data_IF_377795963106
#
_entry.id   IF_377795963106
#
_cell.length_a   1.000
_cell.length_b   1.000
_cell.length_c   1.000
_cell.angle_alpha   90.00
_cell.angle_beta   90.00
_cell.angle_gamma   90.00
#
_symmetry.space_group_name_H-M   'P 1'
#
loop_
_entity.id
_entity.type
_entity.pdbx_description
1 polymer ?
#
# COMPACT_ATOMS: atom_id res chain seq x y z
N UNK A 1 7.22 7.07 4.00
CA UNK A 1 7.50 5.63 5.41
C UNK A 1 7.03 4.42 5.66
N UNK A 2 5.78 4.10 5.20
CA UNK A 2 5.54 2.95 4.96
C UNK A 2 6.11 2.23 4.29
N UNK A 3 6.76 2.75 3.39
CA UNK A 3 7.57 2.07 1.83
C UNK A 3 8.85 1.67 2.59
N UNK A 4 9.62 2.56 3.33
CA UNK A 4 10.78 2.62 4.11
C UNK A 4 10.80 1.14 5.01
N UNK A 5 9.52 1.00 5.89
CA UNK A 5 9.50 0.02 6.82
C UNK A 5 8.53 -1.16 6.56
N UNK A 6 8.26 -0.98 5.54
CA UNK A 6 7.83 -2.22 4.77
C UNK A 6 8.84 -3.77 4.30
N UNK A 7 9.75 -3.62 4.22
CA UNK A 7 10.93 -4.65 3.64
C UNK A 7 12.12 -4.33 4.67
N UNK A 8 11.64 -3.58 5.92
CA UNK A 8 12.80 -4.00 7.46
C UNK A 8 12.19 -5.25 8.15
N UNK A 9 10.89 -5.56 8.02
CA UNK A 9 10.73 -6.26 9.04
C UNK A 9 9.71 -7.40 8.21
N UNK A 10 9.38 -8.97 7.84
CA UNK A 10 8.56 -9.85 7.89
C UNK A 10 7.79 -9.91 9.39
N UNK A 11 6.75 -10.33 9.32
CA UNK A 11 5.89 -10.75 10.31
C UNK A 11 5.61 -11.92 10.64
N UNK A 12 5.84 -13.43 11.18
CA UNK A 12 5.19 -14.26 11.48
C UNK A 12 3.77 -14.29 11.77
N UNK A 13 2.64 -14.81 10.66
CA UNK A 13 1.63 -14.95 11.42
C UNK A 13 0.87 -16.37 10.95
N UNK A 14 1.54 -17.19 10.65
CA UNK A 14 1.12 -18.50 10.82
C UNK A 14 0.10 -18.69 11.59
N UNK A 15 -0.83 -20.03 11.64
CA UNK A 15 -1.50 -20.53 12.49
C UNK A 15 -1.89 -22.16 12.00
N UNK A 16 -2.13 -22.78 13.14
CA UNK A 16 -2.81 -24.31 12.51
C UNK A 16 -4.54 -24.00 12.71
N UNK A 17 -4.88 -24.54 11.18
CA UNK A 17 -6.50 -24.64 10.71
C UNK A 17 -6.57 -25.87 10.83
N UNK A 18 -7.72 -26.90 11.41
CA UNK A 18 -7.78 -28.03 10.81
C UNK A 18 -6.91 -29.16 10.46
N UNK A 19 -5.91 -29.03 11.45
CA UNK A 19 -4.73 -29.77 11.43
C UNK A 19 -3.81 -29.58 10.37
N UNK A 20 -3.82 -28.25 9.84
CA UNK A 20 -2.80 -27.99 8.91
C UNK A 20 -2.23 -26.69 8.72
N UNK A 21 -1.07 -26.50 8.69
CA UNK A 21 -0.26 -25.04 9.26
C UNK A 21 -0.91 -24.07 8.09
N UNK A 22 -1.09 -22.94 7.68
CA UNK A 22 -1.79 -22.39 7.20
C UNK A 22 -0.05 -20.98 7.15
N UNK A 23 0.45 -20.93 5.93
CA UNK A 23 1.59 -20.06 6.31
C UNK A 23 1.01 -18.70 6.10
N UNK A 24 1.63 -17.60 6.61
CA UNK A 24 0.80 -16.19 6.91
C UNK A 24 2.27 -15.67 7.11
N UNK A 25 2.93 -15.05 6.16
CA UNK A 25 4.18 -13.98 6.46
C UNK A 25 3.49 -12.62 5.87
N UNK A 26 3.72 -11.55 6.42
CA UNK A 26 3.06 -10.32 6.57
C UNK A 26 4.37 -9.25 6.65
N UNK A 27 4.78 -8.35 4.88
CA UNK A 27 5.24 -7.18 5.16
C UNK A 27 5.28 -6.52 6.79
N UNK A 28 5.92 -5.67 7.39
CA UNK A 28 5.55 -4.79 8.51
C UNK A 28 4.77 -3.75 7.78
N UNK A 29 4.82 -3.19 6.59
CA UNK A 29 4.19 -2.16 5.98
C UNK A 29 2.90 -2.31 5.37
N UNK A 30 2.13 -3.25 5.69
CA UNK A 30 0.76 -3.65 5.17
C UNK A 30 0.33 -3.21 6.52
N UNK A 31 0.53 -3.63 7.51
CA UNK A 31 -0.47 -3.14 8.70
C UNK A 31 -0.77 -1.52 9.10
N UNK A 32 -0.74 -0.69 8.57
CA UNK A 32 -0.99 1.25 8.46
C UNK A 32 -1.92 0.67 6.73
N UNK A 33 -1.33 0.03 6.36
CA UNK A 33 -1.86 0.48 4.56
C UNK A 33 -3.55 0.84 5.09
N UNK A 34 -4.37 0.04 5.84
CA UNK A 34 -5.75 0.10 5.39
C UNK A 34 -6.43 1.28 6.16
N UNK A 35 -5.82 2.48 6.79
CA UNK A 35 -5.95 3.44 7.21
C UNK A 35 -5.94 4.60 5.89
N UNK A 36 -4.87 4.28 5.06
CA UNK A 36 -4.40 4.93 3.49
C UNK A 36 -5.96 4.79 3.01
N UNK A 37 -6.51 3.28 2.36
CA UNK A 37 -7.57 3.31 1.65
C UNK A 37 -8.96 3.91 2.46
N UNK A 38 -8.77 3.42 3.88
CA UNK A 38 -10.14 4.28 4.63
C UNK A 38 -10.16 5.88 4.33
N UNK A 39 -9.28 6.03 3.98
CA UNK A 39 -8.95 7.88 3.91
C UNK A 39 -9.45 8.30 2.64
N UNK A 40 -9.15 7.35 1.33
CA UNK A 40 -9.43 7.84 0.08
C UNK A 40 -10.71 7.28 0.11
N UNK A 41 -11.09 6.43 0.57
CA UNK A 41 -12.72 6.43 0.57
C UNK A 41 -13.68 7.46 1.22
N UNK A 42 -12.98 7.88 2.26
CA UNK A 42 -13.91 9.06 2.73
C UNK A 42 -13.81 10.25 1.52
N UNK A 43 -13.00 10.67 1.13
CA UNK A 43 -12.86 11.20 0.29
C UNK A 43 -13.15 11.51 -1.65
N UNK A 44 -13.56 10.01 -1.44
CA UNK A 44 -14.57 9.52 -2.67
C UNK A 44 -15.62 9.64 -2.47
N UNK A 45 -16.29 9.30 -1.13
CA UNK A 45 -17.65 9.50 -0.41
C UNK A 45 -18.10 10.94 -0.79
N UNK A 46 -17.40 11.72 -0.12
CA UNK A 46 -17.54 12.73 0.50
C UNK A 46 -17.41 13.87 -0.60
N UNK A 47 -16.42 14.07 -1.03
CA UNK A 47 -15.37 15.01 -1.81
C UNK A 47 -15.77 14.80 -4.15
N UNK A 48 -16.22 13.66 -3.84
CA UNK A 48 -15.93 12.65 -5.49
C UNK A 48 -15.02 12.27 -6.07
N UNK A 49 -14.90 11.71 -7.01
CA UNK A 49 -13.43 11.55 -7.74
C UNK A 49 -12.32 11.72 -8.00
N UNK A 50 -12.77 12.81 -8.51
CA UNK A 50 -11.63 13.98 -9.17
C UNK A 50 -10.78 14.74 -7.60
N UNK A 51 -11.06 14.66 -6.72
CA UNK A 51 -10.32 15.00 -5.14
C UNK A 51 -9.92 13.62 -4.51
N UNK A 52 -10.28 12.52 -5.02
CA UNK A 52 -9.52 11.27 -4.40
C UNK A 52 -8.86 11.05 -5.72
N UNK A 53 -8.81 10.93 -7.02
CA UNK A 53 -7.70 10.82 -7.49
C UNK A 53 -6.25 12.42 -7.78
N UNK A 54 -6.62 13.34 -6.86
CA UNK A 54 -5.82 14.10 -6.91
C UNK A 54 -5.01 13.75 -5.61
N UNK A 55 -5.61 13.01 -4.38
CA UNK A 55 -5.13 13.00 -3.57
C UNK A 55 -4.27 11.63 -3.83
N UNK A 56 -4.70 11.00 -4.43
CA UNK A 56 -3.42 9.56 -5.00
C UNK A 56 -2.35 10.25 -5.85
N UNK A 57 -2.52 11.16 -6.76
CA UNK A 57 -1.27 12.03 -7.18
C UNK A 57 -0.10 12.91 -5.99
N UNK A 58 -1.17 13.50 -5.36
CA UNK A 58 -0.33 13.87 -4.39
C UNK A 58 0.35 12.97 -3.67
N UNK A 59 0.00 12.15 -3.12
CA UNK A 59 0.67 10.77 -2.58
C UNK A 59 1.58 10.38 -3.10
N UNK A 60 1.53 10.11 -4.74
CA UNK A 60 2.69 9.98 -5.38
C UNK A 60 3.69 10.86 -5.47
N UNK A 61 3.96 12.20 -5.77
CA UNK A 61 4.41 13.16 -5.64
C UNK A 61 5.55 13.61 -4.00
N UNK A 62 4.34 12.67 -3.22
CA UNK A 62 5.24 12.95 -1.75
C UNK A 62 5.93 11.77 -1.68
N UNK A 63 5.93 10.71 -2.23
CA UNK A 63 6.73 9.57 -2.19
C UNK A 63 8.08 9.80 -3.16
N UNK A 64 7.73 10.51 -4.45
CA UNK A 64 9.12 10.74 -5.49
C UNK A 64 9.88 11.67 -4.57
N UNK A 65 9.58 12.55 -3.82
CA UNK A 65 9.97 13.64 -2.85
C UNK A 65 11.06 12.34 -1.73
N UNK A 66 10.54 11.85 -1.50
CA UNK A 66 11.19 10.89 0.14
C UNK A 66 11.95 10.10 -0.98
N UNK A 67 11.99 9.42 -1.90
CA UNK A 67 13.13 9.11 -2.80
C UNK A 67 14.01 9.79 -3.16
N UNK A 68 13.84 10.91 -3.68
CA UNK A 68 14.65 11.84 -3.89
C UNK A 68 15.93 12.10 -2.73
N UNK A 69 15.13 12.74 -2.01
CA UNK A 69 16.18 12.87 -0.73
C UNK A 69 17.09 11.90 -0.01
N UNK A 70 16.62 10.29 -0.49
CA UNK A 70 17.37 8.99 -0.14
C UNK A 70 18.53 9.08 -0.81
N UNK A 71 17.97 9.26 -1.79
CA UNK A 71 19.35 9.53 -3.44
C UNK A 71 19.79 10.37 -3.03
N UNK A 72 19.38 11.89 -2.99
CA UNK A 72 20.66 12.50 -2.88
C UNK A 72 21.68 12.53 -1.87
N UNK A 73 20.82 12.05 -0.45
CA UNK A 73 21.78 11.13 0.39
C UNK A 73 22.63 10.75 0.63
N UNK A 74 22.62 9.36 -0.19
CA UNK A 74 23.52 8.13 -0.47
C UNK A 74 24.79 9.03 -1.88
N UNK A 75 24.49 10.03 -2.42
CA UNK A 75 24.92 10.64 -3.31
C UNK A 75 26.18 11.13 -2.88
N UNK A 76 25.92 12.20 -1.79
CA UNK A 76 26.41 12.88 -1.11
C UNK A 76 27.98 11.92 -0.49
N UNK A 77 29.56 12.63 -0.40
CA UNK A 77 30.09 12.02 -0.04
C UNK A 77 30.09 11.72 1.72
N UNK A 78 30.16 10.50 2.14
CA UNK A 78 29.69 9.68 3.06
C UNK A 78 31.44 9.88 4.03
N UNK A 79 30.64 10.32 5.15
CA UNK A 79 31.89 10.46 6.52
C UNK A 79 32.72 9.22 6.55
N UNK A 80 32.14 8.11 6.15
CA UNK A 80 33.64 6.77 6.29
C UNK A 80 33.25 6.36 4.86
N UNK A 81 34.44 6.08 4.69
CA UNK A 81 34.66 5.00 3.37
C UNK A 81 33.75 3.25 3.11
N UNK A 82 32.96 3.82 2.19
CA UNK A 82 31.85 2.41 1.88
C UNK A 82 32.74 1.19 0.95
N UNK A 83 32.32 0.30 1.72
CA UNK A 83 32.98 -1.04 0.91
C UNK A 83 32.53 -1.19 -0.18
N UNK A 84 33.74 -1.40 -0.83
CA UNK A 84 33.09 -1.64 -2.44
C UNK A 84 32.53 -2.45 -2.93
N UNK A 85 32.31 -3.64 -1.92
CA UNK A 85 31.72 -4.57 -2.34
C UNK A 85 29.90 -4.49 -2.10
N UNK A 86 29.67 -3.63 -0.83
CA UNK A 86 28.58 -3.93 -0.27
C UNK A 86 27.96 -2.66 -0.28
N UNK A 87 28.80 -1.73 -0.61
CA UNK A 87 28.06 -0.11 -1.03
C UNK A 87 27.95 0.33 0.44
N UNK A 88 28.16 -0.27 1.88
CA UNK A 88 27.78 -0.22 2.93
C UNK A 88 28.95 0.35 3.55
N UNK A 89 28.69 1.53 4.72
CA UNK A 89 29.84 1.64 5.58
C UNK A 89 29.96 0.37 6.44
N UNK A 90 31.04 0.33 7.38
CA UNK A 90 31.10 -0.55 8.28
C UNK A 90 30.13 -0.67 9.52
N UNK A 91 29.19 -1.69 10.13
CA UNK A 91 28.08 -1.75 11.00
C UNK A 91 28.53 -0.58 12.42
N UNK A 92 29.44 -0.33 12.69
CA UNK A 92 29.40 0.78 13.85
C UNK A 92 29.64 2.24 13.26
N UNK A 93 29.49 2.47 11.84
CA UNK A 93 29.82 3.61 11.81
C UNK A 93 28.21 4.39 11.68
N UNK A 94 28.51 5.69 12.14
CA UNK A 94 27.32 6.38 12.94
C UNK A 94 26.05 6.40 11.33
N UNK A 95 26.56 6.37 10.32
CA UNK A 95 25.53 6.64 9.19
C UNK A 95 25.37 5.12 8.18
N UNK A 96 25.52 4.05 8.73
CA UNK A 96 25.45 2.24 9.24
C UNK A 96 24.00 2.38 8.55
N UNK A 97 22.85 3.17 9.40
CA UNK A 97 21.14 2.79 9.70
C UNK A 97 21.08 3.36 8.30
N UNK A 98 21.48 4.99 7.57
CA UNK A 98 21.09 5.60 6.66
C UNK A 98 21.32 4.42 5.48
N UNK A 99 22.75 4.38 5.26
CA UNK A 99 23.19 3.26 3.72
C UNK A 99 22.17 2.10 4.11
N UNK A 100 22.17 1.29 4.70
CA UNK A 100 21.27 0.22 4.93
C UNK A 100 19.82 0.01 4.29
N UNK A 101 18.86 1.38 5.21
CA UNK A 101 17.97 1.64 4.81
C UNK A 101 17.66 2.33 3.61
N UNK A 102 18.70 2.66 3.32
CA UNK A 102 18.99 3.12 1.25
C UNK A 102 18.89 2.27 0.67
N UNK A 103 19.76 1.11 0.65
CA UNK A 103 20.10 -0.10 0.11
C UNK A 103 18.93 -0.83 -0.18
N UNK A 104 18.25 -0.98 0.90
CA UNK A 104 16.80 -1.99 0.76
C UNK A 104 15.64 -1.31 0.44
N UNK A 105 15.86 0.03 0.79
CA UNK A 105 14.43 0.76 0.43
C UNK A 105 14.06 1.18 -0.80
N UNK A 106 15.45 1.28 -1.63
CA UNK A 106 15.41 1.90 -3.39
C UNK A 106 14.62 1.05 -4.02
N UNK A 107 15.06 -0.31 -4.10
CA UNK A 107 14.13 -1.07 -5.60
C UNK A 107 12.86 -1.17 -4.77
N UNK A 108 12.83 -1.58 -3.91
CA UNK A 108 11.05 -1.70 -3.12
C UNK A 108 10.14 -0.37 -3.30
N UNK A 109 10.73 1.23 -2.93
CA UNK A 109 9.96 2.01 -2.63
C UNK A 109 9.53 2.03 -4.46
N UNK A 110 10.42 2.03 -5.31
CA UNK A 110 10.25 1.86 -6.75
C UNK A 110 8.63 0.67 -7.26
N UNK A 111 8.97 -0.26 -6.50
CA UNK A 111 7.84 -1.07 -7.02
C UNK A 111 6.25 -0.76 -6.05
N UNK A 112 7.05 -0.39 -5.22
CA UNK A 112 5.58 0.36 -4.17
C UNK A 112 4.63 1.40 -4.53
N UNK A 113 5.96 2.32 -5.20
CA UNK A 113 4.88 2.98 -5.74
C UNK A 113 4.73 3.26 -6.70
N UNK A 114 4.67 2.28 -8.01
CA UNK A 114 3.61 1.63 -9.26
C UNK A 114 3.02 0.60 -8.38
N UNK A 115 2.91 -0.07 -7.69
CA UNK A 115 1.33 -0.73 -7.13
C UNK A 115 0.45 0.21 -6.71
N UNK A 116 0.54 1.13 -5.55
CA UNK A 116 0.28 1.76 -5.28
C UNK A 116 -0.78 3.01 -6.11
N UNK A 117 -0.19 3.45 -6.91
CA UNK A 117 -0.13 4.36 -8.27
C UNK A 117 -1.69 3.51 -8.91
N UNK A 118 -1.00 2.49 -9.23
CA UNK A 118 -2.34 1.20 -10.22
C UNK A 118 -2.83 0.65 -9.42
N UNK A 119 -3.21 0.72 -8.11
CA UNK A 119 -4.57 0.20 -7.12
C UNK A 119 -4.91 1.17 -6.48
N UNK A 120 -4.51 2.30 -6.29
CA UNK A 120 -5.08 2.99 -5.84
C UNK A 120 -6.41 3.88 -6.73
N UNK A 121 -5.64 4.25 -8.12
CA UNK A 121 -6.24 4.68 -9.36
C UNK A 121 -7.93 3.17 -9.41
N UNK A 122 -7.18 2.51 -9.74
CA UNK A 122 -8.46 1.07 -9.84
C UNK A 122 -9.63 1.21 -8.42
N UNK A 123 -9.05 1.63 -7.38
CA UNK A 123 -9.88 1.49 -6.49
C UNK A 123 -11.20 2.48 -6.38
N UNK A 124 -10.17 3.94 -6.47
CA UNK A 124 -11.41 5.13 -7.09
C UNK A 124 -12.41 4.73 -7.99
N UNK A 125 -11.53 4.21 -9.26
CA UNK A 125 -12.58 4.28 -10.25
C UNK A 125 -13.45 2.90 -10.42
N UNK A 126 -13.35 1.77 -9.32
CA UNK A 126 -14.00 1.06 -9.27
C UNK A 126 -15.06 1.55 -8.14
N UNK A 127 -14.83 2.16 -6.97
CA UNK A 127 -16.08 2.72 -5.81
C UNK A 127 -16.69 3.77 -7.11
N UNK A 128 -16.71 4.45 -7.57
CA UNK A 128 -17.31 5.68 -8.55
C UNK A 128 -18.10 4.79 -9.21
N UNK A 129 -17.61 3.46 -10.44
CA UNK A 129 -18.36 2.44 -10.73
C UNK A 129 -19.12 2.14 -9.91
N UNK A 130 -19.13 1.30 -8.91
CA UNK A 130 -20.43 1.09 -7.80
C UNK A 130 -21.18 2.26 -7.89
N UNK A 131 -20.58 3.21 -7.42
CA UNK A 131 -21.64 4.39 -6.72
C UNK A 131 -22.52 4.28 -7.91
N UNK A 132 -22.13 4.57 -9.32
CA UNK A 132 -22.90 4.76 -10.56
C UNK A 132 -24.02 3.78 -10.64
N UNK A 133 -23.37 2.45 -10.59
CA UNK A 133 -23.98 1.67 -11.01
C UNK A 133 -25.86 1.27 -10.32
N UNK A 134 -25.25 1.78 -8.27
CA UNK A 134 -26.05 1.56 -7.59
C UNK A 134 -26.99 2.82 -6.90
N UNK A 135 -26.85 3.68 -8.42
CA UNK A 135 -27.75 5.25 -7.81
C UNK A 135 -27.17 5.74 -6.54
N UNK A 136 -26.14 5.62 -5.50
CA UNK A 136 -25.77 5.92 -4.39
C UNK A 136 -26.35 4.87 -3.42
N UNK A 137 -27.36 4.31 -3.30
CA UNK A 137 -27.49 3.27 -2.99
C UNK A 137 -26.66 2.03 -2.53
N UNK A 138 -26.29 1.48 -1.40
CA UNK A 138 -25.50 0.29 -1.28
C UNK A 138 -23.88 0.34 -0.91
N UNK A 139 -23.23 1.63 0.23
CA UNK A 139 -22.43 2.14 0.76
C UNK A 139 -21.23 0.50 1.06
N UNK A 140 -21.95 -0.07 1.76
CA UNK A 140 -20.95 -1.37 1.51
C UNK A 140 -20.44 -1.65 0.03
N UNK A 141 -21.49 -1.86 -0.89
CA UNK A 141 -20.85 -2.27 -1.84
C UNK A 141 -19.80 -1.65 -2.76
N UNK A 142 -19.76 -0.40 -2.93
CA UNK A 142 -19.01 0.40 -3.13
C UNK A 142 -17.64 0.38 -3.02
N UNK A 143 -17.97 0.29 -0.94
CA UNK A 143 -16.55 0.47 0.13
C UNK A 143 -16.05 -0.98 -0.15
N UNK A 144 -16.52 -2.16 0.02
CA UNK A 144 -15.67 -3.13 -0.22
C UNK A 144 -15.50 -3.92 -1.95
N UNK A 145 -16.94 -3.52 -2.48
CA UNK A 145 -16.34 -3.99 -3.62
C UNK A 145 -15.15 -3.59 -4.54
N UNK A 146 -15.02 -1.94 -4.30
CA UNK A 146 -13.67 -1.91 -4.84
C UNK A 146 -12.61 -2.18 -4.20
N UNK A 147 -12.18 -2.55 -3.03
CA UNK A 147 -11.21 -3.22 -2.43
C UNK A 147 -11.07 -4.42 -2.53
N UNK A 148 -11.99 -5.42 -2.53
CA UNK A 148 -11.66 -6.79 -2.99
C UNK A 148 -10.76 -6.50 -4.74
N UNK A 149 -10.50 -6.19 -5.32
CA UNK A 149 -10.51 -5.79 -6.50
C UNK A 149 -8.78 -5.29 -6.77
N UNK A 150 -9.24 -3.49 -6.08
CA UNK A 150 -7.82 -3.08 -5.97
C UNK A 150 -6.32 -3.79 -5.08
N UNK A 151 -7.59 -4.20 -3.86
CA UNK A 151 -6.48 -5.30 -2.69
C UNK A 151 -5.39 -6.43 -3.69
N UNK A 152 -6.21 -7.33 -4.71
CA UNK A 152 -5.59 -7.86 -5.20
C UNK A 152 -4.72 -7.68 -6.02
N UNK A 153 -4.66 -6.84 -7.21
CA UNK A 153 -4.07 -5.54 -7.60
C UNK A 153 -2.82 -4.96 -6.84
N UNK A 154 -2.86 -4.86 -5.96
CA UNK A 154 -1.82 -4.14 -5.09
C UNK A 154 -1.04 -5.27 -4.82
N UNK A 155 -1.45 -6.41 -4.11
CA UNK A 155 -0.65 -7.61 -3.33
C UNK A 155 0.23 -8.20 -4.73
N UNK A 156 -0.71 -8.49 -5.44
CA UNK A 156 0.12 -8.98 -6.84
C UNK A 156 0.97 -7.85 -7.44
N UNK A 157 0.94 -7.01 -7.55
CA UNK A 157 1.89 -5.74 -8.13
C UNK A 157 2.77 -5.54 -7.41
N UNK A 158 2.88 -5.88 -6.11
CA UNK A 158 3.92 -5.55 -5.08
C UNK A 158 4.36 -6.46 -4.93
N UNK A 159 4.17 -7.67 -4.60
CA UNK A 159 5.09 -8.64 -4.81
C UNK A 159 5.98 -9.31 -5.84
N UNK A 160 5.00 -9.38 -6.87
CA UNK A 160 5.58 -9.57 -8.33
C UNK A 160 6.80 -8.55 -9.06
N UNK A 161 6.79 -6.93 -8.44
CA UNK A 161 7.69 -6.10 -8.51
C UNK A 161 8.75 -6.14 -8.19
N UNK A 162 8.49 -6.72 -6.67
CA UNK A 162 10.00 -6.80 -5.41
C UNK A 162 10.19 -8.04 -5.64
N UNK A 163 9.82 -9.53 -6.11
CA UNK A 163 10.68 -10.34 -6.14
C UNK A 163 11.46 -10.16 -7.54
N UNK A 164 11.34 -9.46 -9.00
CA UNK A 164 11.86 -9.37 -9.97
C UNK A 164 12.50 -8.39 -10.42
N UNK A 165 11.81 -7.32 -9.33
CA UNK A 165 12.97 -6.08 -10.04
C UNK A 165 13.56 -5.53 -8.67
N UNK A 166 13.49 -5.80 -6.97
CA UNK A 166 14.19 -5.27 -6.32
C UNK A 166 14.82 -6.26 -5.30
N UNK A 167 14.58 -7.89 -5.64
CA UNK A 167 14.79 -9.19 -5.10
C UNK A 167 15.12 -9.57 -3.87
N UNK A 168 13.85 -8.54 -3.22
CA UNK A 168 14.07 -8.69 -1.73
C UNK A 168 12.93 -9.31 -1.06
N UNK A 169 12.34 -10.30 -1.75
CA UNK A 169 11.88 -11.36 -0.90
C UNK A 169 12.62 -12.80 -0.58
N UNK A 170 12.16 -12.88 0.94
CA UNK A 170 12.81 -14.35 1.53
C UNK A 170 12.30 -15.52 1.03
N UNK A 171 12.79 -15.94 -0.20
CA UNK A 171 12.13 -16.95 -1.24
C UNK A 171 13.80 -18.28 -0.94
N UNK A 172 13.16 -19.47 -1.09
CA UNK A 172 14.35 -20.23 -1.45
C UNK A 172 14.58 -20.37 -2.81
N UNK A 173 15.64 -20.59 -3.28
CA UNK A 173 16.13 -19.96 -4.66
C UNK A 173 16.11 -21.42 -5.15
N UNK A 174 16.25 -22.65 -4.62
CA UNK A 174 16.29 -23.93 -5.76
C UNK A 174 14.49 -24.46 -5.18
N UNK A 175 14.02 -23.66 -4.69
CA UNK A 175 12.17 -24.51 -4.84
C UNK A 175 12.23 -22.91 -6.36
N UNK A 176 10.39 -23.60 -6.31
CA UNK A 176 9.62 -22.92 -7.68
C UNK A 176 9.41 -22.06 -7.04
N UNK A 177 9.46 -20.56 -7.86
CA UNK A 177 9.21 -19.45 -7.49
C UNK A 177 7.41 -18.70 -7.36
N UNK A 178 7.19 -19.07 -8.70
CA UNK A 178 5.49 -18.80 -8.23
C UNK A 178 4.73 -19.39 -7.14
N UNK A 179 5.16 -20.71 -6.33
CA UNK A 179 4.17 -21.48 -5.46
C UNK A 179 4.45 -20.38 -4.17
N UNK A 180 6.07 -19.78 -4.21
CA UNK A 180 6.29 -19.25 -2.97
C UNK A 180 5.70 -17.67 -3.13
N UNK A 181 5.46 -17.50 -4.43
CA UNK A 181 5.28 -15.88 -4.67
C UNK A 181 3.64 -15.84 -3.68
N UNK A 182 2.86 -17.24 -4.78
CA UNK A 182 1.30 -16.62 -4.62
C UNK A 182 1.23 -17.02 -2.61
N UNK A 183 1.92 -17.64 -2.10
CA UNK A 183 1.83 -17.65 -0.64
C UNK A 183 1.91 -16.21 -0.16
N UNK A 184 2.82 -15.61 -0.35
CA UNK A 184 2.65 -14.20 -0.13
C UNK A 184 1.52 -13.21 -0.36
N UNK A 185 1.45 -13.43 -1.76
CA UNK A 185 0.10 -12.55 -2.51
C UNK A 185 -0.84 -13.31 -1.56
N UNK A 186 -1.40 -14.49 -1.54
CA UNK A 186 -2.92 -13.98 -0.99
C UNK A 186 -2.54 -14.11 0.60
N UNK A 187 -1.48 -14.29 1.14
CA UNK A 187 -1.59 -13.62 2.97
C UNK A 187 -1.40 -12.58 3.25
N UNK A 188 -0.68 -11.45 1.81
CA UNK A 188 -1.24 -9.82 2.23
C UNK A 188 -2.51 -9.69 1.76
N UNK A 189 -3.23 -10.74 0.71
CA UNK A 189 -4.15 -9.99 0.34
C UNK A 189 -5.48 -10.19 1.03
N UNK A 190 -5.55 -11.95 1.89
CA UNK A 190 -6.09 -12.48 2.77
C UNK A 190 -6.31 -11.60 4.06
N UNK A 191 -5.10 -11.24 4.72
CA UNK A 191 -4.92 -9.85 5.83
C UNK A 191 -5.79 -8.95 5.34
N UNK A 192 -5.39 -8.10 3.97
CA UNK A 192 -5.71 -6.83 3.43
C UNK A 192 -7.56 -6.89 3.87
N UNK A 193 -8.23 -7.87 3.19
CA UNK A 193 -9.61 -8.00 2.70
C UNK A 193 -10.07 -8.24 4.29
N UNK A 194 -9.75 -8.91 5.30
CA UNK A 194 -10.14 -9.06 6.39
C UNK A 194 -10.03 -7.53 7.23
N UNK A 195 -9.29 -7.04 7.24
CA UNK A 195 -9.53 -5.12 7.87
C UNK A 195 -10.42 -4.60 7.13
N UNK A 196 -10.15 -4.48 5.64
CA UNK A 196 -11.32 -3.56 5.09
C UNK A 196 -12.46 -4.29 5.66
N UNK A 197 -12.84 -5.38 5.44
CA UNK A 197 -14.81 -5.77 5.93
C UNK A 197 -14.89 -5.06 8.07
N UNK A 198 -13.25 -5.09 8.51
CA UNK A 198 -13.22 -4.67 9.46
C UNK A 198 -13.75 -3.00 10.05
N UNK A 199 -13.01 -2.54 8.83
CA UNK A 199 -12.66 -0.91 8.14
C UNK A 199 -14.45 -0.20 7.60
N UNK A 200 -15.34 -1.17 7.16
CA UNK A 200 -16.68 -0.87 6.83
C UNK A 200 -17.20 -0.06 8.40
N UNK A 201 -16.90 -0.74 9.30
CA UNK A 201 -17.66 0.00 10.72
C UNK A 201 -17.47 1.49 10.88
N UNK A 202 -15.48 1.77 10.93
CA UNK A 202 -15.26 3.43 10.57
C UNK A 202 -15.77 3.70 9.96
N UNK A 203 -16.21 3.15 8.40
CA UNK A 203 -16.34 4.32 7.14
C UNK A 203 -17.60 4.83 7.88
N UNK A 204 -18.80 3.58 8.11
CA UNK A 204 -19.71 4.02 7.93
C UNK A 204 -20.48 5.22 8.76
N UNK A 205 -19.46 5.27 10.19
CA UNK A 205 -20.06 5.89 11.01
C UNK A 205 -19.16 7.46 10.68
N UNK A 206 -18.11 7.41 10.10
CA UNK A 206 -17.13 8.42 9.44
C UNK A 206 -17.80 9.29 8.47
N UNK A 207 -18.69 8.45 7.42
CA UNK A 207 -19.51 9.25 6.59
C UNK A 207 -20.54 9.86 6.95
N UNK A 208 -20.86 9.27 7.99
CA UNK A 208 -22.52 9.80 8.61
C UNK A 208 -22.23 11.03 9.68
N UNK A 209 -20.90 10.99 10.50
CA UNK A 209 -20.47 12.04 11.05
C UNK A 209 -20.04 13.54 10.83
N UNK A 210 -19.14 13.26 9.42
CA UNK A 210 -18.51 14.23 8.64
C UNK A 210 -19.74 14.47 7.54
N UNK A 211 -20.30 14.05 7.71
CA UNK A 211 -21.36 14.37 6.00
C UNK A 211 -21.90 15.28 6.53
N UNK A 212 -22.36 15.07 7.72
CA UNK A 212 -23.35 15.72 8.66
C UNK A 212 -22.39 17.09 9.38
N UNK A 213 -21.35 17.28 9.68
CA UNK A 213 -20.23 18.20 10.20
C UNK A 213 -20.09 19.00 8.90
N UNK A 214 -19.57 18.09 7.83
CA UNK A 214 -19.29 19.10 6.78
C UNK A 214 -20.51 19.64 5.97
N UNK A 215 -21.84 19.72 6.11
CA UNK A 215 -23.11 19.79 5.73
C UNK A 215 -23.06 19.28 4.25
N UNK A 216 -22.53 18.06 3.70
CA UNK A 216 -22.23 17.89 2.29
C UNK A 216 -22.89 16.51 2.39
N UNK A 217 -23.74 16.38 1.49
CA UNK A 217 -24.82 15.42 1.09
C UNK A 217 -23.96 13.90 0.25
N UNK A 218 -23.78 12.64 0.68
CA UNK A 218 -22.55 11.79 0.19
C UNK A 218 -23.64 10.96 -1.08
N UNK A 219 -24.44 11.45 -1.12
CA UNK A 219 -25.82 10.99 -2.23
C UNK A 219 -25.59 12.08 -3.61
N UNK A 220 -25.09 13.14 -3.36
CA UNK A 220 -24.95 14.26 -4.35
C UNK A 220 -24.28 13.64 -5.90
N UNK A 221 -24.93 13.61 -6.72
CA UNK A 221 -23.58 13.57 -8.08
C UNK A 221 -22.78 14.63 -7.95
N UNK A 222 -21.72 14.66 -7.78
CA UNK A 222 -20.80 15.57 -7.88
C UNK A 222 -19.76 15.94 -9.08
N UNK A 223 -20.64 16.56 -9.68
CA UNK A 223 -20.50 16.59 -11.21
C UNK A 223 -18.90 16.74 -11.17
N UNK A 224 -18.46 15.92 -12.49
CA UNK A 224 -17.15 16.51 -12.61
C UNK A 224 -16.48 17.27 -13.23
N UNK A 225 -16.34 18.81 -12.54
CA UNK A 225 -16.06 19.61 -12.90
C UNK A 225 -16.26 20.87 -12.29
N UNK A 226 -17.34 20.34 -11.05
CA UNK A 226 -17.64 21.80 -10.55
C UNK A 226 -16.72 21.53 -9.01
N UNK A 227 -15.23 22.62 -9.23
CA UNK A 227 -14.81 23.55 -8.41
C UNK A 227 -13.33 23.32 -8.34
#
# INVERSE_FOLDING_TARGET
MLNILGISRFIDLSFEFLGMTIPMSLAIGVLPYPVTFLCTDFISELYGQKRANNLVWVGLILNVWVVGFLWLGGVLPPEVELDTSTGLPPTDAYDYAFFKIRFLTMGAVFASMIAYLTAQLCDVTLFHFWKRLTKGKHLWLRNNGSTVVSQFVDSFAVITITHFYARGLPIDPEAAVWPQLWVFIASGYVFKLVIALVDTVPFYIGVHYLGRYLEVDPNAEHAAGEV
#
